data_IF_550548351238
#
_entry.id   IF_550548351238
#
_cell.length_a   1.000
_cell.length_b   1.000
_cell.length_c   1.000
_cell.angle_alpha   90.00
_cell.angle_beta   90.00
_cell.angle_gamma   90.00
#
_symmetry.space_group_name_H-M   'P 1'
#
loop_
_entity.id
_entity.type
_entity.pdbx_description
1 polymer ?
#
# COMPACT_ATOMS: atom_id res chain seq x y z
N UNK A 1 3.45 3.57 -9.24
CA UNK A 1 4.80 3.71 -8.64
C UNK A 1 4.65 1.84 -8.13
N UNK A 2 5.85 1.22 -7.93
CA UNK A 2 5.52 0.04 -7.55
C UNK A 2 6.82 -0.83 -6.72
N UNK A 3 6.18 -1.52 -5.98
CA UNK A 3 7.17 -2.05 -5.05
C UNK A 3 6.95 -3.93 -4.84
N UNK A 4 8.14 -4.74 -4.94
CA UNK A 4 8.05 -6.13 -4.63
C UNK A 4 7.62 -6.80 -3.01
N UNK A 5 7.02 -7.64 -2.52
CA UNK A 5 7.52 -8.05 -1.53
C UNK A 5 8.68 -8.72 -0.66
N UNK A 6 9.24 -8.84 0.69
CA UNK A 6 10.27 -9.33 0.91
C UNK A 6 10.69 -10.75 0.40
N UNK A 7 9.43 -11.84 0.46
CA UNK A 7 8.93 -13.01 -0.26
C UNK A 7 8.93 -13.16 -1.76
N UNK A 8 8.93 -11.95 -2.21
CA UNK A 8 8.13 -12.19 -3.98
C UNK A 8 7.26 -12.54 -4.21
N UNK A 9 6.25 -12.96 -2.96
CA UNK A 9 4.88 -13.50 -3.18
C UNK A 9 3.64 -12.68 -3.98
N UNK A 10 4.29 -11.21 -3.52
CA UNK A 10 3.48 -10.27 -3.95
C UNK A 10 4.03 -9.05 -4.61
N UNK A 11 2.96 -8.16 -5.78
CA UNK A 11 3.18 -6.68 -5.91
C UNK A 11 2.78 -5.71 -5.46
N UNK A 12 2.84 -4.81 -4.91
CA UNK A 12 2.10 -3.22 -4.84
C UNK A 12 2.36 -2.51 -5.81
N UNK A 13 1.16 -1.93 -6.64
CA UNK A 13 1.37 -0.88 -7.74
C UNK A 13 0.36 0.47 -6.94
N UNK A 14 1.16 1.87 -6.99
CA UNK A 14 0.37 2.69 -6.36
C UNK A 14 -0.13 3.39 -7.73
N UNK A 15 -1.45 3.46 -8.16
CA UNK A 15 -1.63 4.18 -9.43
C UNK A 15 -2.21 5.68 -9.39
N UNK A 16 -2.09 6.31 -10.77
CA UNK A 16 -2.69 8.06 -10.44
C UNK A 16 -4.16 7.80 -10.16
N UNK A 17 -5.02 7.06 -9.91
CA UNK A 17 -6.83 7.76 -9.87
C UNK A 17 -6.35 7.02 -8.22
N UNK A 18 -5.40 7.34 -7.44
CA UNK A 18 -5.63 6.73 -6.01
C UNK A 18 -5.50 5.66 -5.57
N UNK A 19 -5.83 4.47 -6.49
CA UNK A 19 -5.79 3.31 -6.04
C UNK A 19 -4.47 2.37 -5.97
N UNK A 20 -4.47 1.66 -4.86
CA UNK A 20 -3.34 0.37 -4.86
C UNK A 20 -3.71 -0.77 -4.62
N UNK A 21 -2.86 -1.63 -6.47
CA UNK A 21 -3.45 -2.75 -6.16
C UNK A 21 -2.36 -3.66 -5.61
N UNK A 22 -2.50 -4.68 -5.07
CA UNK A 22 -2.11 -5.82 -4.54
C UNK A 22 -1.94 -6.99 -5.39
N UNK A 23 -1.28 -7.56 -6.05
CA UNK A 23 -1.03 -8.33 -7.20
C UNK A 23 -0.51 -9.48 -6.62
N UNK A 24 -0.62 -11.04 -7.11
CA UNK A 24 0.15 -11.55 -7.01
C UNK A 24 1.54 -11.86 -8.11
N UNK A 25 2.99 -12.58 -7.06
CA UNK A 25 4.13 -12.08 -7.82
C UNK A 25 4.30 -12.90 -8.76
N UNK A 26 3.38 -14.03 -9.32
CA UNK A 26 3.77 -15.31 -9.81
C UNK A 26 3.05 -15.14 -11.09
N UNK A 27 2.10 -14.59 -11.14
CA UNK A 27 1.17 -14.39 -12.13
C UNK A 27 0.14 -13.21 -12.89
N UNK A 28 0.48 -11.95 -11.73
CA UNK A 28 0.03 -10.63 -11.54
C UNK A 28 -1.70 -10.76 -11.57
N UNK A 29 -2.04 -11.78 -10.66
CA UNK A 29 -3.37 -12.00 -11.11
C UNK A 29 -4.13 -10.88 -9.21
N UNK A 30 -5.05 -10.32 -9.43
CA UNK A 30 -5.41 -9.28 -8.38
C UNK A 30 -6.12 -10.13 -6.90
N UNK A 31 -4.78 -9.89 -6.22
CA UNK A 31 -5.01 -10.35 -4.97
C UNK A 31 -6.14 -9.14 -4.04
N UNK A 32 -6.01 -8.09 -3.88
CA UNK A 32 -7.01 -7.15 -3.68
C UNK A 32 -7.01 -5.38 -4.07
N UNK A 33 -7.70 -5.06 -4.70
CA UNK A 33 -7.75 -3.56 -4.95
C UNK A 33 -8.24 -3.15 -3.86
N UNK A 34 -7.63 -1.44 -3.75
CA UNK A 34 -8.13 -0.65 -2.97
C UNK A 34 -8.06 0.74 -3.06
N UNK A 35 -8.97 1.75 -2.46
CA UNK A 35 -8.61 3.23 -3.23
C UNK A 35 -8.60 3.93 -1.57
N UNK A 36 -7.53 3.87 -1.18
CA UNK A 36 -7.10 4.71 0.02
C UNK A 36 -7.36 6.33 0.33
N UNK A 37 -7.25 6.66 -1.19
CA UNK A 37 -6.78 8.11 -1.63
C UNK A 37 -7.95 8.27 -2.56
N UNK A 38 -9.29 9.11 -2.93
CA UNK A 38 -10.08 9.49 -3.74
C UNK A 38 -9.84 10.19 -4.61
N UNK A 39 -8.91 10.15 -5.58
CA UNK A 39 -8.40 10.94 -7.07
C UNK A 39 -7.48 11.23 -7.00
N UNK A 40 -6.53 10.90 -5.39
CA UNK A 40 -5.53 11.23 -5.65
C UNK A 40 -3.85 10.52 -5.93
N UNK A 41 -3.33 10.93 -6.57
CA UNK A 41 -1.74 9.86 -7.38
C UNK A 41 -1.44 9.53 -6.27
N UNK A 42 -0.93 8.04 -6.25
CA UNK A 42 0.38 7.43 -5.17
C UNK A 42 1.08 7.70 -5.95
N UNK A 43 1.98 8.33 -5.24
CA UNK A 43 3.30 8.85 -5.87
C UNK A 43 4.62 7.57 -5.60
N UNK A 44 4.35 7.30 -4.65
CA UNK A 44 5.13 6.07 -3.71
C UNK A 44 4.42 5.01 -2.87
N UNK A 45 5.29 3.89 -3.16
CA UNK A 45 4.89 2.61 -2.37
C UNK A 45 5.96 1.59 -1.70
N UNK A 46 5.83 1.08 -0.31
CA UNK A 46 6.90 0.18 0.48
C UNK A 46 6.60 -0.83 0.83
N UNK A 47 7.17 -1.72 0.81
CA UNK A 47 6.45 -2.54 1.47
C UNK A 47 7.63 -2.92 3.53
N UNK A 48 7.51 -3.11 4.27
CA UNK A 48 8.50 -3.41 5.06
C UNK A 48 9.16 -4.71 4.96
N UNK A 49 10.18 -4.78 5.79
CA UNK A 49 11.45 -5.76 5.44
C UNK A 49 10.64 -7.35 5.95
N UNK A 50 10.07 -7.38 7.03
CA UNK A 50 9.12 -8.28 7.95
C UNK A 50 7.79 -8.76 7.00
N UNK A 51 7.47 -7.75 5.53
CA UNK A 51 6.35 -7.93 4.82
C UNK A 51 4.85 -7.64 5.76
N UNK A 52 4.73 -7.32 6.93
CA UNK A 52 3.98 -7.25 7.58
C UNK A 52 3.16 -5.79 7.25
N UNK A 53 3.95 -4.85 6.48
CA UNK A 53 3.05 -3.72 6.44
C UNK A 53 3.31 -2.94 4.81
N UNK A 54 2.28 -2.56 4.42
CA UNK A 54 2.40 -1.75 3.51
C UNK A 54 2.66 -0.19 3.76
N UNK A 55 3.73 0.56 3.10
CA UNK A 55 3.42 2.08 3.18
C UNK A 55 3.04 2.96 1.56
N UNK A 56 2.26 3.57 1.62
CA UNK A 56 2.01 4.82 0.36
C UNK A 56 2.09 5.82 1.05
N UNK A 57 2.53 6.95 -0.36
CA UNK A 57 2.38 8.01 0.18
C UNK A 57 2.02 8.65 -1.37
N UNK A 58 1.32 10.06 -1.19
CA UNK A 58 -0.05 10.33 -1.68
C UNK A 58 0.34 11.53 -2.75
N UNK A 59 -0.08 12.50 -3.41
CA UNK A 59 0.18 14.27 -3.80
C UNK A 59 -0.85 15.08 -2.98
N UNK A 60 -1.11 14.76 -1.55
CA UNK A 60 -1.82 15.76 -0.96
C UNK A 60 -0.98 15.71 0.26
N UNK A 61 0.47 14.97 0.28
CA UNK A 61 1.57 15.81 1.00
C UNK A 61 1.03 14.59 2.76
N UNK A 62 0.14 12.91 2.24
CA UNK A 62 0.02 12.13 3.34
C UNK A 62 0.99 10.69 2.68
N UNK A 63 0.85 9.75 4.41
CA UNK A 63 1.52 9.11 4.24
C UNK A 63 0.07 7.82 4.62
N UNK A 64 0.19 7.11 4.26
CA UNK A 64 -0.88 5.88 4.87
C UNK A 64 -0.47 4.66 4.96
N UNK A 65 -0.63 3.46 5.72
CA UNK A 65 -0.27 2.10 6.03
C UNK A 65 -1.64 0.95 5.87
N UNK A 66 -0.84 0.06 5.40
CA UNK A 66 -1.91 -1.37 5.17
C UNK A 66 -1.40 -2.13 6.51
N UNK A 67 -1.89 -3.19 7.09
CA UNK A 67 -1.27 -4.37 8.03
C UNK A 67 -1.73 -5.05 7.21
N UNK A 68 -0.76 -6.42 7.16
CA UNK A 68 -1.13 -7.94 6.94
C UNK A 68 -1.93 -8.35 7.78
N UNK A 69 -3.52 -8.52 7.62
CA UNK A 69 -4.61 -9.01 8.67
C UNK A 69 -5.20 -9.45 7.45
N UNK A 70 -5.92 -10.77 7.94
CA UNK A 70 -7.82 -11.11 7.07
C UNK A 70 -8.62 -9.75 7.38
N UNK A 71 -8.77 -9.31 6.50
CA UNK A 71 -9.90 -8.62 6.74
C UNK A 71 -11.43 -8.80 5.26
N UNK A 72 -12.45 -8.74 5.91
CA UNK A 72 -13.43 -8.81 5.14
C UNK A 72 -14.04 -7.47 4.67
N UNK A 73 -14.01 -6.92 3.25
CA UNK A 73 -14.54 -6.02 2.41
C UNK A 73 -16.33 -6.11 2.86
N UNK A 74 -16.67 -5.03 2.67
CA UNK A 74 -18.25 -5.12 2.90
C UNK A 74 -19.51 -5.52 1.25
N UNK A 75 -18.45 -6.14 0.52
CA UNK A 75 -18.82 -6.73 -0.85
C UNK A 75 -18.66 -8.43 0.16
N UNK A 76 -17.90 -8.52 0.96
CA UNK A 76 -18.28 -9.97 1.45
C UNK A 76 -16.77 -10.56 1.06
N UNK A 77 -16.31 -9.77 -0.03
CA UNK A 77 -14.60 -10.68 -0.35
C UNK A 77 -13.58 -10.44 0.77
N UNK A 78 -13.16 -11.83 1.36
CA UNK A 78 -11.97 -11.72 1.83
C UNK A 78 -10.85 -11.01 1.42
N UNK A 79 -9.84 -10.65 2.34
CA UNK A 79 -8.47 -10.48 1.31
C UNK A 79 -7.50 -10.05 2.72
N UNK A 80 -6.48 -9.88 2.35
CA UNK A 80 -5.28 -10.02 3.33
C UNK A 80 -4.79 -8.70 3.71
N UNK A 81 -5.13 -7.73 3.41
CA UNK A 81 -4.52 -6.80 3.90
C UNK A 81 -5.51 -5.41 4.80
N UNK A 82 -5.30 -5.01 5.62
CA UNK A 82 -6.40 -4.06 6.37
C UNK A 82 -5.87 -2.66 5.86
N UNK A 83 -6.34 -1.80 5.85
CA UNK A 83 -6.26 0.01 5.67
C UNK A 83 -6.48 -0.33 6.68
N UNK A 84 -5.13 0.32 8.08
CA UNK A 84 -4.96 1.06 8.70
C UNK A 84 -5.07 2.52 8.87
N UNK A 85 -4.77 3.36 8.45
CA UNK A 85 -5.07 4.49 8.24
C UNK A 85 -4.36 5.48 7.46
N UNK A 86 -4.57 6.50 7.00
CA UNK A 86 -3.72 7.65 6.30
C UNK A 86 -3.76 9.21 7.26
N UNK A 87 -2.25 9.76 7.18
CA UNK A 87 -1.88 11.39 8.01
C UNK A 87 -1.53 11.82 7.06
N UNK A 88 -1.83 13.31 7.15
CA UNK A 88 -1.59 14.34 6.44
C UNK A 88 -0.19 14.41 7.49
N UNK A 89 1.38 14.09 6.76
CA UNK A 89 2.92 14.32 7.37
C UNK A 89 3.34 15.72 6.80
N UNK A 90 3.28 16.12 5.96
CA UNK A 90 4.01 17.15 5.72
C UNK A 90 3.12 18.38 4.92
N UNK A 91 3.85 19.35 4.61
CA UNK A 91 3.72 20.35 4.25
C UNK A 91 4.01 20.35 2.50
N UNK A 92 4.67 19.52 2.04
CA UNK A 92 5.09 19.72 0.83
C UNK A 92 5.63 18.17 0.10
N UNK A 93 5.82 17.75 -0.83
CA UNK A 93 5.80 15.92 -1.89
C UNK A 93 6.61 15.28 -0.92
N UNK A 94 6.04 13.89 -0.82
CA UNK A 94 6.83 13.12 0.25
C UNK A 94 8.12 12.58 -0.73
N UNK A 95 9.26 13.05 -0.43
CA UNK A 95 10.02 12.59 -1.13
C UNK A 95 11.04 10.84 -1.34
N UNK A 96 10.85 10.01 -0.14
CA UNK A 96 10.25 8.90 -0.14
C UNK A 96 9.80 7.94 1.35
N UNK A 97 9.85 6.68 1.33
CA UNK A 97 9.22 6.02 2.05
C UNK A 97 10.09 5.09 2.69
N UNK A 98 10.50 5.11 4.20
CA UNK A 98 11.14 3.52 4.29
C UNK A 98 11.01 2.90 5.56
N UNK A 99 10.85 1.55 6.04
CA UNK A 99 10.28 1.12 7.17
C UNK A 99 11.84 0.88 7.43
N UNK A 100 12.00 0.83 9.04
CA UNK A 100 13.21 1.03 9.73
C UNK A 100 12.59 -0.55 10.57
N UNK A 101 13.91 -1.15 10.65
CA UNK A 101 13.58 -2.44 11.41
C UNK A 101 14.38 -1.81 12.99
N UNK A 102 13.26 -2.00 13.71
CA UNK A 102 13.16 -2.06 15.09
C UNK A 102 14.62 -2.66 15.77
N UNK A 103 15.71 -2.21 16.27
CA UNK A 103 16.66 -2.78 16.52
C UNK A 103 17.08 -3.80 17.46
#
# INVERSE_FOLDING_TARGET
>A
CLAVSPSGQEVVVGCRDGSLLILSGGDLDTIQRSCPTEDVALRRVAFSPDGAHIAFADASDCVGIFRRERNVLESGKEVPWLYVGRYRSHHGGVAGLAFVDDP
#
